data_IF_245230727719
#
_entry.id   IF_245230727719
#
_cell.length_a   1.000
_cell.length_b   1.000
_cell.length_c   1.000
_cell.angle_alpha   90.00
_cell.angle_beta   90.00
_cell.angle_gamma   90.00
#
_symmetry.space_group_name_H-M   'P 1'
#
loop_
_entity.id
_entity.type
_entity.pdbx_description
1 polymer ?
#
# COMPACT_ATOMS: atom_id res chain seq x y z
N UNK A 1 50.74 14.90 -9.69
CA UNK A 1 50.03 14.96 -8.36
C UNK A 1 49.41 15.96 -8.25
N UNK A 2 49.41 17.31 -8.61
CA UNK A 2 48.48 18.58 -8.74
C UNK A 2 46.94 18.54 -9.55
N UNK A 3 47.05 17.71 -10.82
CA UNK A 3 45.88 17.73 -11.15
C UNK A 3 45.00 16.15 -10.89
N UNK A 4 45.01 15.27 -9.85
CA UNK A 4 44.80 14.56 -8.91
C UNK A 4 44.00 14.93 -8.25
N UNK A 5 44.72 16.04 -7.10
CA UNK A 5 44.15 16.28 -6.19
C UNK A 5 42.72 17.71 -6.65
N UNK A 6 43.56 18.17 -7.51
CA UNK A 6 42.27 18.85 -8.13
C UNK A 6 40.72 17.96 -8.65
N UNK A 7 41.06 16.61 -9.14
CA UNK A 7 40.00 16.27 -10.07
C UNK A 7 38.93 15.35 -9.07
N UNK A 8 40.22 15.19 -7.63
CA UNK A 8 39.18 14.66 -6.69
C UNK A 8 38.54 15.60 -5.44
N UNK A 9 39.10 16.80 -5.50
CA UNK A 9 38.42 17.95 -5.01
C UNK A 9 36.86 18.61 -5.72
N UNK A 10 36.68 18.55 -6.97
CA UNK A 10 35.92 18.55 -7.82
C UNK A 10 35.28 17.47 -7.47
N UNK A 11 35.35 15.94 -7.39
CA UNK A 11 34.41 15.24 -7.61
C UNK A 11 33.65 15.42 -6.03
N UNK A 12 34.25 15.57 -5.22
CA UNK A 12 34.22 15.95 -3.59
C UNK A 12 32.87 16.58 -3.42
N UNK A 13 32.99 18.15 -4.12
CA UNK A 13 32.48 19.27 -4.45
C UNK A 13 31.16 18.99 -5.34
N UNK A 14 30.99 17.89 -6.44
CA UNK A 14 29.34 17.87 -7.09
C UNK A 14 29.51 16.59 -6.08
N UNK A 15 29.72 15.69 -5.38
CA UNK A 15 29.07 14.77 -4.42
C UNK A 15 28.42 15.58 -3.77
N UNK A 16 29.02 16.84 -2.57
CA UNK A 16 28.44 17.82 -1.58
C UNK A 16 27.29 18.61 -2.51
N UNK A 17 27.63 19.04 -3.40
CA UNK A 17 26.53 20.01 -4.23
C UNK A 17 25.29 18.94 -4.71
N UNK A 18 25.32 17.65 -5.15
CA UNK A 18 24.69 16.76 -5.44
C UNK A 18 23.35 16.21 -4.19
N UNK A 19 24.02 15.98 -2.93
CA UNK A 19 23.19 15.89 -1.76
C UNK A 19 22.68 16.90 -1.67
N UNK A 20 22.90 18.21 -2.06
CA UNK A 20 22.08 19.57 -1.59
C UNK A 20 21.18 20.01 -2.74
N UNK A 21 21.05 19.13 -3.65
CA UNK A 21 19.83 18.94 -4.64
C UNK A 21 18.86 18.77 -4.77
N UNK A 22 18.32 17.51 -3.71
CA UNK A 22 17.78 16.67 -3.36
C UNK A 22 16.67 17.31 -3.12
N UNK A 23 15.36 17.65 -3.36
CA UNK A 23 14.18 18.23 -2.63
C UNK A 23 13.76 17.78 -1.53
N UNK A 24 14.04 18.41 -0.41
CA UNK A 24 13.43 18.24 0.81
C UNK A 24 11.76 17.29 0.98
N UNK A 25 12.36 16.95 1.52
CA UNK A 25 10.82 15.77 1.90
C UNK A 25 9.91 16.80 2.50
N UNK A 26 8.61 17.05 2.04
CA UNK A 26 8.26 18.65 2.26
C UNK A 26 7.14 18.03 3.74
N UNK A 27 7.21 16.86 4.17
CA UNK A 27 6.39 16.32 5.30
C UNK A 27 7.90 16.04 5.86
N UNK A 28 9.03 15.84 5.84
CA UNK A 28 9.85 15.55 6.94
C UNK A 28 10.64 16.76 7.36
N UNK A 29 10.53 17.85 6.40
CA UNK A 29 10.58 19.32 6.79
C UNK A 29 9.70 20.06 8.23
N UNK A 30 8.06 19.89 7.32
CA UNK A 30 6.96 20.48 8.53
C UNK A 30 7.34 19.44 10.00
N UNK A 31 7.64 18.38 10.14
CA UNK A 31 8.04 17.99 11.16
C UNK A 31 9.09 18.82 11.81
N UNK A 32 10.13 19.14 11.18
CA UNK A 32 11.68 19.27 11.76
C UNK A 32 11.22 21.28 12.14
N UNK A 33 10.45 21.53 11.60
CA UNK A 33 9.90 22.91 12.15
C UNK A 33 9.07 23.08 12.91
N UNK A 34 8.51 22.10 13.47
CA UNK A 34 7.81 22.38 14.63
C UNK A 34 8.45 21.48 15.98
N UNK A 35 9.04 20.52 15.49
CA UNK A 35 10.06 20.05 16.44
C UNK A 35 10.89 20.97 17.10
N UNK A 36 11.88 21.86 16.38
CA UNK A 36 12.80 22.78 16.41
C UNK A 36 11.89 24.11 17.03
N UNK A 37 10.61 24.41 17.23
CA UNK A 37 10.10 25.44 17.68
C UNK A 37 9.72 24.64 18.98
N UNK A 38 9.18 23.91 19.14
CA UNK A 38 8.91 23.25 20.58
C UNK A 38 9.98 22.76 21.43
N UNK A 39 11.19 22.87 20.96
CA UNK A 39 12.66 22.51 21.50
C UNK A 39 13.00 23.74 22.31
N UNK A 40 12.62 24.86 21.38
CA UNK A 40 13.29 26.07 22.18
C UNK A 40 12.09 26.81 23.69
N UNK A 41 11.07 26.19 22.65
CA UNK A 41 9.53 26.82 23.61
C UNK A 41 10.06 25.93 25.27
N UNK A 42 9.92 24.62 24.90
CA UNK A 42 10.53 23.68 26.01
C UNK A 42 11.45 24.06 26.99
N UNK A 43 12.52 23.74 26.32
CA UNK A 43 14.19 24.21 26.66
C UNK A 43 14.80 22.60 26.93
N UNK A 44 13.95 21.63 26.26
CA UNK A 44 14.70 20.49 26.31
C UNK A 44 15.10 20.15 24.62
N UNK A 45 15.94 18.85 24.44
CA UNK A 45 16.75 18.54 23.16
C UNK A 45 15.61 17.62 22.58
N UNK A 46 15.04 18.27 21.00
CA UNK A 46 14.27 16.94 20.73
C UNK A 46 15.20 15.53 20.79
N UNK A 47 14.22 14.75 21.60
CA UNK A 47 14.47 13.54 21.63
C UNK A 47 15.23 13.05 20.49
N UNK A 48 15.84 11.88 20.46
CA UNK A 48 16.64 10.59 18.81
C UNK A 48 15.61 10.25 18.70
N UNK A 49 15.48 10.85 17.28
CA UNK A 49 13.91 9.56 16.61
C UNK A 49 14.42 8.25 16.64
N UNK A 50 12.97 7.73 16.93
CA UNK A 50 13.10 6.06 17.26
C UNK A 50 12.74 5.58 15.39
N UNK A 51 13.82 4.28 15.43
CA UNK A 51 13.54 3.71 13.87
C UNK A 51 12.49 3.45 13.45
N UNK A 52 11.89 3.46 11.95
CA UNK A 52 10.38 3.46 11.45
C UNK A 52 10.50 1.77 11.80
N UNK A 53 9.22 1.54 12.27
CA UNK A 53 8.92 -0.09 12.22
C UNK A 53 8.35 -0.15 10.56
N UNK A 54 9.01 0.02 9.59
CA UNK A 54 8.50 -0.31 8.33
C UNK A 54 8.96 -2.19 8.46
N UNK A 55 7.80 -2.60 7.54
CA UNK A 55 7.68 -3.90 7.02
C UNK A 55 7.73 -4.40 5.88
N UNK A 56 8.54 -4.64 4.93
CA UNK A 56 8.78 -4.66 3.66
C UNK A 56 7.23 -5.32 3.70
N UNK A 57 6.65 -5.36 2.21
CA UNK A 57 5.85 -6.20 1.34
C UNK A 57 6.36 -7.82 1.15
N UNK A 58 5.54 -8.58 1.27
CA UNK A 58 6.02 -10.18 1.66
C UNK A 58 6.38 -10.65 -0.23
N UNK A 59 7.57 -11.06 -0.17
CA UNK A 59 8.26 -11.63 -1.61
C UNK A 59 7.57 -12.57 -1.96
N UNK A 60 7.66 -12.79 -3.77
CA UNK A 60 6.82 -13.80 -4.40
C UNK A 60 7.00 -15.58 -4.15
N UNK A 61 8.07 -15.65 -3.15
CA UNK A 61 8.16 -16.76 -2.78
C UNK A 61 7.34 -16.96 -1.84
N UNK A 62 6.49 -16.09 -1.01
CA UNK A 62 5.66 -16.03 0.01
C UNK A 62 4.29 -16.04 -0.28
N UNK A 63 3.96 -15.52 -1.70
CA UNK A 63 2.71 -15.23 -2.18
C UNK A 63 2.02 -15.57 -3.64
N UNK A 64 3.38 -15.93 -3.73
CA UNK A 64 2.85 -17.15 -5.47
C UNK A 64 2.09 -18.12 -4.76
N UNK A 65 1.15 -18.67 -5.63
CA UNK A 65 0.06 -20.15 -5.36
C UNK A 65 0.50 -20.89 -6.30
N UNK A 66 0.89 -22.14 -6.24
CA UNK A 66 0.86 -23.30 -7.50
C UNK A 66 -0.24 -23.39 -8.20
N UNK A 67 -0.26 -23.82 -9.59
CA UNK A 67 -1.30 -23.56 -10.62
C UNK A 67 -1.31 -25.16 -10.90
N UNK A 68 -1.98 -25.79 -11.58
CA UNK A 68 -2.26 -27.73 -11.95
C UNK A 68 -1.60 -26.96 -13.58
N UNK A 69 -0.97 -28.16 -13.49
CA UNK A 69 -0.28 -28.48 -14.63
C UNK A 69 -0.95 -29.26 -15.74
N UNK A 70 -2.27 -28.70 -16.53
CA UNK A 70 -2.53 -29.50 -17.66
C UNK A 70 -2.41 -29.87 -18.39
N UNK A 71 -1.73 -31.22 -19.25
CA UNK A 71 -1.18 -31.71 -19.92
C UNK A 71 -2.29 -32.08 -21.06
N UNK A 72 -2.55 -31.80 -22.27
CA UNK A 72 -2.76 -32.42 -22.95
C UNK A 72 -2.54 -33.23 -23.62
N UNK A 73 -2.64 -34.88 -24.59
CA UNK A 73 -1.91 -35.52 -25.42
C UNK A 73 -2.36 -35.06 -26.65
N UNK A 74 -1.72 -35.28 -27.87
CA UNK A 74 -1.94 -35.35 -29.05
C UNK A 74 -3.26 -35.24 -29.50
N UNK A 75 -3.47 -36.27 -29.77
CA UNK A 75 -4.70 -36.92 -30.17
C UNK A 75 -6.03 -35.63 -29.39
N UNK A 76 -6.60 -35.75 -28.38
CA UNK A 76 -6.95 -34.97 -27.60
C UNK A 76 -7.13 -33.53 -28.12
N UNK A 77 -5.39 -32.99 -28.19
CA UNK A 77 -5.43 -31.54 -28.94
C UNK A 77 -5.97 -31.22 -30.40
N UNK A 78 -6.10 -32.70 -31.43
CA UNK A 78 -6.73 -31.83 -32.84
C UNK A 78 -8.08 -32.06 -32.62
N UNK A 79 -9.06 -32.59 -31.39
CA UNK A 79 -10.06 -33.28 -31.01
C UNK A 79 -10.51 -31.40 -30.73
N UNK A 80 -9.54 -30.36 -30.24
CA UNK A 80 -10.36 -29.20 -29.78
C UNK A 80 -10.45 -28.32 -30.94
N UNK A 81 -10.34 -28.97 -31.97
CA UNK A 81 -10.63 -27.56 -33.14
C UNK A 81 -11.88 -27.40 -33.68
N UNK A 82 -12.73 -28.42 -32.67
CA UNK A 82 -14.34 -28.30 -33.05
C UNK A 82 -14.45 -26.81 -32.02
N UNK A 83 -13.91 -26.43 -31.70
CA UNK A 83 -14.24 -25.86 -29.94
C UNK A 83 -13.59 -24.90 -30.42
N UNK A 84 -13.22 -24.23 -31.18
CA UNK A 84 -12.61 -23.39 -31.24
C UNK A 84 -11.18 -22.50 -30.01
N UNK A 85 -10.88 -23.75 -29.52
CA UNK A 85 -9.67 -23.91 -28.30
C UNK A 85 -8.10 -24.34 -28.99
N UNK A 86 -8.55 -24.81 -30.26
CA UNK A 86 -6.80 -25.54 -30.92
C UNK A 86 -6.14 -23.69 -30.99
N UNK A 87 -6.24 -23.07 -31.05
CA UNK A 87 -5.43 -21.94 -31.47
C UNK A 87 -5.14 -21.21 -30.21
N UNK A 88 -6.10 -21.11 -29.13
CA UNK A 88 -5.89 -20.81 -28.57
C UNK A 88 -4.96 -21.68 -27.23
N UNK A 89 -5.09 -22.81 -27.66
CA UNK A 89 -4.12 -23.45 -26.65
C UNK A 89 -2.77 -23.68 -27.20
N UNK A 90 -2.62 -23.40 -29.00
CA UNK A 90 -1.16 -23.44 -29.33
C UNK A 90 -0.82 -21.81 -29.31
N UNK A 91 -1.26 -20.43 -28.78
CA UNK A 91 -0.97 -19.52 -28.67
C UNK A 91 -0.32 -19.51 -26.74
N UNK A 92 -1.12 -20.15 -26.06
CA UNK A 92 -0.91 -20.21 -24.81
C UNK A 92 0.64 -21.16 -24.84
N UNK A 93 0.69 -21.83 -25.37
CA UNK A 93 2.00 -23.33 -25.44
C UNK A 93 3.07 -22.63 -26.25
N UNK A 94 2.89 -21.48 -27.06
CA UNK A 94 4.23 -20.83 -27.83
C UNK A 94 5.49 -20.00 -26.67
N UNK A 95 6.12 -19.77 -27.12
CA UNK A 95 7.50 -19.20 -26.50
C UNK A 95 6.90 -17.74 -25.48
N UNK A 96 6.28 -17.35 -26.26
CA UNK A 96 5.86 -16.02 -25.80
C UNK A 96 4.71 -16.09 -24.62
N UNK A 97 3.72 -17.03 -25.26
CA UNK A 97 2.85 -17.11 -24.29
C UNK A 97 2.98 -18.09 -22.90
N UNK A 98 3.78 -18.96 -22.36
CA UNK A 98 4.80 -19.41 -21.57
C UNK A 98 5.35 -18.02 -20.59
N UNK A 99 5.08 -16.98 -21.25
CA UNK A 99 6.01 -15.47 -20.31
C UNK A 99 5.37 -14.90 -19.91
N UNK A 100 3.73 -14.85 -20.61
CA UNK A 100 2.66 -14.11 -20.16
C UNK A 100 2.49 -13.97 -18.47
N UNK A 101 2.11 -12.74 -18.30
CA UNK A 101 2.01 -11.79 -16.85
C UNK A 101 1.23 -13.08 -16.20
N UNK A 102 0.98 -13.00 -15.14
CA UNK A 102 -0.50 -13.71 -14.55
C UNK A 102 -1.81 -13.22 -14.68
N UNK A 103 -2.18 -12.18 -14.94
CA UNK A 103 -3.17 -11.54 -14.99
C UNK A 103 -3.59 -11.68 -16.79
N UNK A 104 -2.80 -11.99 -17.40
CA UNK A 104 -2.75 -12.36 -19.09
C UNK A 104 -2.88 -13.88 -19.29
N UNK A 105 -2.38 -14.36 -18.04
CA UNK A 105 -3.17 -16.10 -18.04
C UNK A 105 -4.18 -16.28 -17.38
N UNK A 106 -4.69 -15.15 -16.16
CA UNK A 106 -6.06 -15.20 -15.74
C UNK A 106 -7.55 -15.19 -16.95
N UNK A 107 -6.97 -14.23 -18.04
CA UNK A 107 -7.63 -13.77 -18.77
C UNK A 107 -7.95 -15.25 -20.34
N UNK A 108 -6.84 -15.45 -20.57
CA UNK A 108 -6.44 -17.11 -21.67
C UNK A 108 -7.55 -17.94 -20.50
N UNK A 109 -7.60 -17.92 -18.87
CA UNK A 109 -7.92 -19.32 -18.69
C UNK A 109 -9.62 -19.23 -18.63
N UNK A 110 -9.99 -17.45 -18.59
CA UNK A 110 -11.12 -17.72 -18.49
C UNK A 110 -12.26 -17.23 -20.26
N UNK A 111 -11.75 -17.35 -20.94
CA UNK A 111 -11.63 -17.20 -22.46
C UNK A 111 -11.86 -18.68 -23.24
N UNK A 112 -10.80 -19.37 -21.93
CA UNK A 112 -10.92 -21.09 -22.16
C UNK A 112 -11.70 -22.07 -21.65
N UNK A 113 -12.22 -21.33 -20.66
CA UNK A 113 -13.50 -21.54 -20.03
C UNK A 113 -15.22 -21.83 -20.91
N UNK A 114 -15.12 -20.48 -20.98
CA UNK A 114 -16.07 -19.65 -21.83
C UNK A 114 -16.21 -20.68 -23.24
N UNK A 115 -14.89 -20.64 -24.03
CA UNK A 115 -15.29 -21.72 -25.49
C UNK A 115 -15.45 -23.33 -24.98
N UNK A 116 -14.78 -23.53 -23.93
CA UNK A 116 -15.32 -25.12 -23.82
C UNK A 116 -16.49 -25.20 -23.33
N UNK A 117 -17.47 -24.32 -22.41
CA UNK A 117 -18.36 -24.22 -21.96
C UNK A 117 -19.51 -24.17 -23.25
N UNK A 118 -18.82 -23.30 -23.98
CA UNK A 118 -19.88 -23.07 -25.41
C UNK A 118 -19.88 -24.40 -26.40
N UNK A 119 -18.97 -25.08 -26.38
CA UNK A 119 -18.52 -26.31 -27.14
C UNK A 119 -19.10 -27.57 -26.67
N UNK A 120 -19.31 -27.59 -25.33
CA UNK A 120 -19.86 -28.58 -24.15
C UNK A 120 -21.35 -28.27 -24.05
N UNK A 121 -22.09 -27.42 -24.76
CA UNK A 121 -23.46 -27.24 -25.30
C UNK A 121 -24.16 -27.05 -26.58
N UNK A 122 -23.01 -27.16 -27.15
CA UNK A 122 -23.31 -27.43 -28.80
C UNK A 122 -23.04 -28.76 -29.10
N UNK A 123 -23.52 -28.85 -30.51
CA UNK A 123 -23.11 -30.55 -31.18
C UNK A 123 -21.81 -30.83 -31.66
N UNK A 124 -20.89 -29.54 -31.55
CA UNK A 124 -19.40 -29.64 -31.84
C UNK A 124 -18.68 -30.89 -31.75
N UNK A 125 -18.77 -31.78 -30.76
CA UNK A 125 -18.43 -32.75 -29.91
C UNK A 125 -19.34 -33.83 -29.95
N UNK A 126 -18.72 -34.87 -30.64
CA UNK A 126 -19.44 -36.36 -30.52
C UNK A 126 -19.01 -37.24 -29.76
N UNK A 127 -17.56 -37.38 -30.17
CA UNK A 127 -16.62 -38.22 -28.84
C UNK A 127 -17.07 -38.38 -27.37
N UNK A 128 -17.42 -39.18 -26.51
CA UNK A 128 -18.08 -39.20 -25.32
C UNK A 128 -16.51 -38.78 -24.46
N UNK A 129 -15.16 -39.61 -24.72
CA UNK A 129 -13.91 -39.46 -24.11
C UNK A 129 -13.50 -38.29 -24.27
N UNK A 130 -13.63 -37.47 -25.17
CA UNK A 130 -13.25 -36.03 -25.72
C UNK A 130 -13.83 -35.11 -24.59
N UNK A 131 -15.79 -34.95 -24.97
CA UNK A 131 -16.43 -34.64 -23.85
C UNK A 131 -16.28 -34.86 -22.38
N UNK A 132 -15.60 -35.65 -21.71
CA UNK A 132 -15.13 -36.44 -20.91
C UNK A 132 -14.30 -35.45 -20.37
N UNK A 133 -13.11 -35.40 -21.19
CA UNK A 133 -12.18 -34.95 -20.84
C UNK A 133 -11.88 -32.91 -20.66
N UNK A 134 -13.10 -32.95 -21.66
CA UNK A 134 -13.00 -31.56 -21.59
C UNK A 134 -14.26 -31.01 -20.17
N UNK A 135 -14.78 -31.32 -19.91
CA UNK A 135 -15.53 -31.53 -18.74
C UNK A 135 -14.47 -31.55 -17.41
N UNK A 136 -13.38 -31.78 -17.17
CA UNK A 136 -12.57 -32.48 -16.35
C UNK A 136 -12.21 -30.97 -16.70
N UNK A 137 -11.43 -30.94 -17.20
CA UNK A 137 -10.36 -29.88 -17.52
C UNK A 137 -11.37 -28.24 -16.79
N UNK A 138 -12.29 -28.47 -17.65
CA UNK A 138 -12.98 -27.33 -17.29
C UNK A 138 -13.26 -27.06 -15.42
N UNK A 139 -13.71 -27.89 -14.99
CA UNK A 139 -13.78 -27.97 -13.34
C UNK A 139 -12.09 -27.67 -12.88
N UNK A 140 -11.28 -28.36 -13.08
CA UNK A 140 -9.95 -28.01 -12.85
C UNK A 140 -9.46 -26.56 -12.92
N UNK A 141 -10.07 -26.11 -14.24
CA UNK A 141 -9.99 -24.24 -14.32
C UNK A 141 -10.53 -23.85 -13.70
N UNK A 142 -11.36 -23.80 -13.30
CA UNK A 142 -12.70 -22.93 -12.48
C UNK A 142 -12.35 -23.02 -11.24
N UNK A 143 -12.05 -24.06 -10.99
CA UNK A 143 -11.11 -24.27 -8.97
C UNK A 143 -9.88 -23.87 -8.99
N UNK A 144 -9.36 -23.54 -10.02
CA UNK A 144 -7.57 -22.51 -9.70
C UNK A 144 -8.05 -20.75 -10.22
N UNK A 145 -9.35 -20.92 -10.75
CA UNK A 145 -9.78 -19.17 -10.79
C UNK A 145 -8.97 -17.98 -9.98
N UNK A 146 -9.32 -18.42 -8.37
CA UNK A 146 -8.78 -17.95 -7.11
C UNK A 146 -7.64 -18.13 -6.82
N UNK A 147 -6.65 -18.73 -7.41
CA UNK A 147 -5.56 -18.87 -7.32
C UNK A 147 -4.59 -18.00 -8.57
N UNK A 148 -5.42 -18.13 -9.76
CA UNK A 148 -4.82 -17.02 -10.96
C UNK A 148 -5.42 -15.95 -10.36
N UNK A 149 -6.10 -15.56 -10.21
CA UNK A 149 -6.47 -13.68 -9.99
C UNK A 149 -5.69 -13.60 -8.44
N UNK A 150 -5.21 -14.37 -7.29
CA UNK A 150 -4.61 -14.54 -6.67
C UNK A 150 -2.84 -14.37 -6.53
N UNK A 151 -2.69 -14.68 -8.07
CA UNK A 151 -1.18 -14.30 -8.31
C UNK A 151 -1.06 -13.09 -9.55
N UNK A 152 -2.31 -13.23 -10.05
CA UNK A 152 -2.12 -11.96 -10.70
C UNK A 152 -2.81 -10.39 -9.75
N UNK A 153 -2.82 -10.52 -8.84
CA UNK A 153 -3.37 -9.52 -7.86
C UNK A 153 -2.03 -9.39 -6.80
N UNK A 154 -2.15 -10.03 -5.86
CA UNK A 154 -1.35 -10.24 -4.35
C UNK A 154 0.09 -10.40 -4.97
N UNK A 155 0.20 -11.23 -5.42
CA UNK A 155 1.43 -11.72 -6.04
C UNK A 155 2.20 -11.05 -7.13
N UNK A 156 1.29 -10.07 -7.53
CA UNK A 156 1.94 -9.23 -8.87
C UNK A 156 2.97 -8.06 -8.59
N UNK A 157 3.61 -7.64 -9.62
CA UNK A 157 4.98 -6.88 -9.67
C UNK A 157 4.19 -5.33 -9.17
N UNK A 158 3.11 -4.83 -9.91
CA UNK A 158 2.72 -3.58 -10.43
C UNK A 158 2.03 -3.22 -8.39
N UNK A 159 1.43 -4.29 -7.75
CA UNK A 159 0.60 -4.12 -6.42
C UNK A 159 2.05 -3.90 -5.53
N UNK A 160 2.99 -5.37 -5.52
CA UNK A 160 4.62 -4.40 -4.96
C UNK A 160 4.90 -3.33 -4.76
N UNK A 161 4.94 -2.86 -5.92
CA UNK A 161 5.61 -1.22 -6.93
C UNK A 161 4.75 -0.55 -5.88
N UNK A 162 3.19 -0.65 -6.18
CA UNK A 162 2.35 0.63 -4.93
C UNK A 162 2.52 0.57 -3.47
N UNK A 163 3.13 -0.86 -3.09
CA UNK A 163 3.34 -0.76 -1.65
C UNK A 163 5.02 -0.34 -1.34
N UNK A 164 5.52 -0.09 -2.23
CA UNK A 164 7.06 0.13 -2.09
C UNK A 164 7.33 1.57 -1.59
N UNK A 165 7.78 1.03 0.18
CA UNK A 165 8.17 2.11 1.35
C UNK A 165 9.28 2.76 1.21
N UNK A 166 10.02 2.63 -0.16
CA UNK A 166 11.41 3.00 -0.68
C UNK A 166 11.34 5.05 -1.01
N UNK A 167 11.99 5.98 -0.64
CA UNK A 167 11.58 7.24 -1.12
C UNK A 167 11.84 7.09 -2.57
N UNK A 168 10.93 8.21 -2.62
CA UNK A 168 10.63 8.07 -4.46
C UNK A 168 9.48 8.76 -4.70
N UNK A 169 8.88 8.82 -5.91
CA UNK A 169 7.35 9.13 -6.40
C UNK A 169 6.17 8.81 -5.84
N UNK A 170 5.66 9.24 -5.42
CA UNK A 170 4.72 8.51 -4.68
C UNK A 170 3.69 8.05 -5.59
N UNK A 171 3.40 9.06 -6.54
CA UNK A 171 2.25 8.65 -7.64
C UNK A 171 0.85 9.25 -7.43
N UNK A 172 -0.13 8.90 -7.80
CA UNK A 172 -1.51 9.37 -7.63
C UNK A 172 -2.22 8.23 -6.83
N UNK A 173 -2.21 9.02 -5.39
CA UNK A 173 -2.87 8.04 -4.78
C UNK A 173 -4.34 7.41 -4.75
N UNK A 174 -5.24 8.75 -5.29
CA UNK A 174 -6.53 8.70 -5.26
C UNK A 174 -6.98 7.67 -6.57
N UNK A 175 -6.05 7.37 -7.80
CA UNK A 175 -6.12 6.49 -8.84
C UNK A 175 -5.75 5.21 -8.52
N UNK A 176 -4.59 4.86 -7.58
CA UNK A 176 -4.53 3.80 -7.21
C UNK A 176 -5.49 3.03 -5.98
N UNK A 177 -6.27 3.96 -5.38
CA UNK A 177 -6.97 3.67 -4.36
C UNK A 177 -8.72 3.36 -5.19
N UNK A 178 -8.60 3.47 -6.38
CA UNK A 178 -9.50 3.27 -7.42
C UNK A 178 -9.50 2.16 -7.79
N UNK A 179 -8.07 1.99 -8.25
CA UNK A 179 -7.68 0.48 -8.88
C UNK A 179 -7.72 -0.80 -7.68
N UNK A 180 -7.02 -0.82 -6.59
CA UNK A 180 -7.37 -1.46 -5.84
C UNK A 180 -9.33 -1.99 -5.45
N UNK A 181 -9.73 -1.13 -5.44
CA UNK A 181 -11.38 -1.27 -5.88
C UNK A 181 -12.36 -2.07 -6.67
N UNK A 182 -11.78 -1.36 -8.41
CA UNK A 182 -11.62 -2.31 -9.33
C UNK A 182 -11.02 -3.58 -9.07
N UNK A 183 -10.07 -3.93 -8.71
CA UNK A 183 -9.16 -5.03 -8.70
C UNK A 183 -10.09 -6.18 -7.18
N UNK A 184 -11.00 -5.24 -5.97
CA UNK A 184 -11.61 -5.84 -5.53
C UNK A 184 -12.95 -6.60 -5.97
N UNK A 185 -13.43 -6.24 -6.87
CA UNK A 185 -14.51 -6.22 -7.68
C UNK A 185 -14.35 -7.20 -8.64
N UNK A 186 -13.27 -7.46 -9.60
CA UNK A 186 -12.91 -7.87 -10.29
C UNK A 186 -12.87 -9.31 -8.96
N UNK A 187 -12.43 -9.78 -8.09
CA UNK A 187 -12.40 -10.72 -7.48
C UNK A 187 -13.43 -11.32 -6.82
N UNK A 188 -14.55 -10.30 -7.12
CA UNK A 188 -15.65 -10.50 -6.83
C UNK A 188 -17.03 -11.66 -7.52
N UNK A 189 -16.76 -10.71 -8.96
CA UNK A 189 -17.03 -11.42 -10.07
C UNK A 189 -16.90 -12.70 -10.47
N UNK A 190 -15.39 -13.11 -10.35
CA UNK A 190 -15.03 -14.28 -10.27
C UNK A 190 -15.74 -15.33 -9.39
N UNK A 191 -16.25 -15.09 -8.14
CA UNK A 191 -17.04 -15.97 -7.61
C UNK A 191 -18.08 -16.29 -7.65
N UNK A 192 -18.73 -15.17 -9.03
CA UNK A 192 -20.11 -15.60 -9.27
C UNK A 192 -20.18 -16.98 -10.30
N UNK A 193 -21.60 -17.89 -10.15
CA UNK A 193 -22.16 -18.84 -10.98
C UNK A 193 -22.90 -18.45 -12.11
N UNK A 194 -22.09 -18.48 -12.84
CA UNK A 194 -21.39 -19.15 -13.84
C UNK A 194 -20.01 -17.80 -13.93
N UNK A 195 -18.58 -17.71 -13.17
CA UNK A 195 -17.73 -16.58 -13.74
C UNK A 195 -17.84 -15.90 -14.84
N UNK A 196 -17.38 -14.65 -14.97
CA UNK A 196 -18.00 -13.59 -16.05
C UNK A 196 -16.64 -14.28 -17.24
N UNK A 197 -17.14 -14.05 -18.47
CA UNK A 197 -15.98 -14.46 -19.67
C UNK A 197 -15.20 -13.25 -19.69
N UNK A 198 -14.53 -12.14 -18.98
CA UNK A 198 -13.68 -11.29 -19.31
C UNK A 198 -13.38 -10.30 -18.07
N UNK A 199 -12.35 -10.36 -17.20
CA UNK A 199 -12.20 -8.90 -16.71
C UNK A 199 -11.58 -7.75 -17.53
N UNK A 200 -12.79 -7.28 -18.69
CA UNK A 200 -11.91 -6.34 -19.09
C UNK A 200 -11.04 -4.80 -18.81
N UNK A 201 -11.23 -4.55 -17.05
CA UNK A 201 -10.71 -3.51 -16.26
C UNK A 201 -9.28 -4.15 -15.89
N UNK A 202 -9.15 -5.37 -15.88
CA UNK A 202 -7.87 -6.02 -14.56
C UNK A 202 -6.32 -5.06 -15.07
N UNK A 203 -6.30 -5.39 -16.28
CA UNK A 203 -4.99 -4.54 -16.84
C UNK A 203 -5.23 -3.19 -16.56
N UNK A 204 -5.64 -2.56 -16.59
CA UNK A 204 -5.63 -0.85 -16.44
C UNK A 204 -5.33 -1.03 -15.11
N UNK A 205 -6.14 -1.87 -14.29
CA UNK A 205 -6.23 -1.29 -12.90
C UNK A 205 -4.27 -1.56 -12.39
N UNK A 206 -4.12 -3.03 -12.66
CA UNK A 206 -2.46 -3.34 -12.40
C UNK A 206 -1.55 -1.90 -13.07
N UNK A 207 -1.83 -1.75 -14.49
CA UNK A 207 -0.96 -0.50 -14.91
C UNK A 207 -1.21 0.53 -14.02
N UNK A 208 -1.92 0.60 -13.70
CA UNK A 208 -2.16 2.20 -12.16
C UNK A 208 -1.76 2.21 -11.55
N UNK A 209 -1.74 0.92 -10.58
CA UNK A 209 -0.97 0.89 -9.52
C UNK A 209 0.95 0.46 -9.87
N UNK A 210 1.09 0.27 -10.98
CA UNK A 210 2.76 0.27 -11.87
C UNK A 210 3.03 1.85 -11.43
N UNK A 211 2.21 2.73 -11.59
CA UNK A 211 2.83 4.01 -11.83
C UNK A 211 2.66 5.04 -10.75
N UNK A 212 3.34 4.13 -9.49
CA UNK A 212 3.67 4.62 -8.24
C UNK A 212 3.80 3.87 -6.81
N UNK A 213 4.69 4.52 -5.91
CA UNK A 213 4.42 3.80 -4.99
C UNK A 213 3.59 4.78 -3.54
N UNK A 214 2.16 5.45 -3.75
CA UNK A 214 1.28 5.76 -3.35
C UNK A 214 1.42 5.38 -2.03
N UNK A 215 0.55 3.81 -2.31
CA UNK A 215 0.46 2.90 -0.88
C UNK A 215 1.39 2.78 -0.17
N UNK A 216 2.48 2.53 -0.94
CA UNK A 216 4.23 2.62 0.07
C UNK A 216 4.38 3.87 0.86
N UNK A 217 3.96 4.77 0.40
CA UNK A 217 4.50 6.49 0.76
C UNK A 217 3.21 6.76 1.94
N UNK A 218 2.04 6.25 2.17
CA UNK A 218 1.31 6.03 3.00
C UNK A 218 1.70 5.48 4.19
N UNK A 219 1.97 3.83 4.08
CA UNK A 219 2.93 3.34 5.23
C UNK A 219 3.92 4.14 5.87
N UNK A 220 4.82 4.74 4.98
CA UNK A 220 6.18 5.58 5.87
C UNK A 220 5.53 6.67 6.26
N UNK A 221 4.72 7.32 5.83
CA UNK A 221 4.08 8.42 6.76
C UNK A 221 4.00 8.36 7.86
N UNK A 222 2.86 7.33 7.80
CA UNK A 222 2.06 6.52 9.22
C UNK A 222 3.18 6.67 10.28
N UNK A 223 4.18 5.65 9.97
CA UNK A 223 5.37 5.30 10.89
C UNK A 223 6.34 6.69 11.47
N UNK A 224 6.51 7.81 10.43
CA UNK A 224 7.14 9.11 10.30
C UNK A 224 6.05 10.16 11.30
N UNK A 225 4.77 9.68 11.00
CA UNK A 225 4.17 10.91 11.87
C UNK A 225 4.01 10.46 13.30
N UNK A 226 3.88 9.41 13.25
CA UNK A 226 3.86 8.41 14.89
C UNK A 226 5.38 8.72 15.70
N UNK A 227 6.47 8.32 15.08
CA UNK A 227 7.51 9.03 15.91
C UNK A 227 7.65 10.40 16.34
N UNK A 228 7.73 11.32 14.96
CA UNK A 228 7.35 12.90 15.53
C UNK A 228 6.07 13.16 16.68
N UNK A 229 5.21 12.60 16.67
CA UNK A 229 4.50 12.53 18.10
C UNK A 229 5.11 12.51 18.85
N UNK A 230 5.58 11.04 19.18
CA UNK A 230 6.30 10.34 20.27
C UNK A 230 7.53 11.47 20.94
N UNK A 231 8.38 12.24 20.09
CA UNK A 231 9.33 13.16 20.40
C UNK A 231 8.43 14.41 20.88
N UNK A 232 7.92 15.29 20.25
CA UNK A 232 6.67 16.12 20.75
C UNK A 232 6.11 15.83 22.21
N UNK A 233 5.57 14.39 22.17
CA UNK A 233 4.81 14.57 23.22
C UNK A 233 5.79 14.20 24.39
N UNK A 234 7.03 14.19 23.98
CA UNK A 234 8.27 13.52 25.41
C UNK A 234 8.79 14.68 25.87
N UNK A 235 8.75 16.11 24.86
CA UNK A 235 9.16 17.16 25.25
C UNK A 235 8.11 17.96 25.66
N UNK A 236 6.73 17.79 25.73
CA UNK A 236 5.70 18.37 26.50
C UNK A 236 5.73 18.02 27.56
N UNK A 237 5.58 16.45 27.88
CA UNK A 237 5.69 15.92 29.12
C UNK A 237 6.59 16.33 30.13
N UNK A 238 8.00 16.90 29.48
CA UNK A 238 9.08 17.73 30.38
C UNK A 238 8.29 18.85 30.97
N UNK A 239 7.38 19.32 30.63
CA UNK A 239 7.23 20.97 30.85
C UNK A 239 6.49 20.62 32.26
N UNK A 240 6.86 21.55 33.16
CA UNK A 240 6.29 21.90 34.46
C UNK A 240 5.66 22.55 34.32
N UNK A 241 4.14 22.81 34.97
CA UNK A 241 2.91 23.29 34.76
C UNK A 241 3.01 24.67 35.81
N UNK A 242 3.63 24.25 37.05
CA UNK A 242 3.49 25.74 37.79
C UNK A 242 4.61 26.71 37.74
N UNK A 243 5.90 26.39 37.22
CA UNK A 243 6.68 27.36 36.25
C UNK A 243 6.48 28.06 35.47
N UNK A 244 5.66 27.20 34.50
CA UNK A 244 4.61 27.91 32.73
C UNK A 244 3.95 28.55 33.53
N UNK A 245 2.98 28.49 34.41
CA UNK A 245 1.82 29.43 35.04
C UNK A 245 1.77 29.35 36.16
N UNK A 246 2.62 30.23 36.71
CA UNK A 246 2.74 30.86 38.51
C UNK A 246 1.36 31.06 38.20
N UNK A 247 0.98 30.75 39.74
CA UNK A 247 -0.02 30.97 40.81
C UNK A 247 -1.50 31.00 39.77
N UNK A 248 -1.71 30.08 38.37
CA UNK A 248 -2.83 29.84 37.23
C UNK A 248 -2.69 30.94 36.52
N UNK A 249 -1.64 31.82 36.47
CA UNK A 249 -1.19 32.94 36.15
C UNK A 249 -0.20 32.24 34.22
N UNK A 250 -0.83 32.86 32.79
CA UNK A 250 -0.29 32.53 31.70
C UNK A 250 1.05 33.39 32.17
N UNK A 251 2.57 32.59 31.54
CA UNK A 251 3.57 33.49 31.36
C UNK A 251 3.67 33.75 30.26
N UNK A 252 4.85 34.56 29.90
CA UNK A 252 4.98 34.71 28.41
C UNK A 252 5.51 33.45 27.37
N UNK A 253 6.27 32.46 28.35
CA UNK A 253 6.47 31.36 27.42
C UNK A 253 5.01 30.43 27.32
N UNK A 254 4.16 30.37 28.18
CA UNK A 254 3.07 29.72 27.81
C UNK A 254 2.51 30.00 26.89
N UNK A 255 1.88 31.75 27.01
CA UNK A 255 1.66 32.06 25.41
C UNK A 255 2.40 32.00 23.94
N UNK A 256 3.57 32.36 24.19
CA UNK A 256 4.15 31.63 23.31
C UNK A 256 4.11 29.96 22.65
N UNK A 257 3.60 28.93 23.47
CA UNK A 257 3.26 27.89 23.35
C UNK A 257 1.88 27.88 22.82
N UNK A 258 1.08 28.64 23.56
CA UNK A 258 -0.28 28.29 22.64
C UNK A 258 -0.29 29.00 21.22
N UNK A 259 0.74 29.92 21.01
CA UNK A 259 0.83 30.48 19.66
C UNK A 259 1.71 29.52 18.54
N UNK A 260 2.56 28.38 19.40
CA UNK A 260 3.14 27.57 18.15
C UNK A 260 1.78 26.39 18.07
N UNK A 261 1.15 26.24 18.98
CA UNK A 261 -0.08 25.52 18.76
C UNK A 261 -1.03 26.14 17.72
N UNK A 262 -1.67 26.91 17.94
CA UNK A 262 -2.48 27.49 17.06
C UNK A 262 -1.89 28.09 15.71
N UNK A 263 -0.49 28.12 15.39
CA UNK A 263 -0.10 28.73 13.89
C UNK A 263 0.74 27.49 13.64
N UNK A 264 1.16 26.76 14.39
CA UNK A 264 2.46 25.76 13.41
C UNK A 264 1.40 25.05 13.27
N UNK A 265 1.15 23.80 14.87
CA UNK A 265 0.62 22.73 14.50
C UNK A 265 -1.29 22.96 13.93
N UNK A 266 -2.29 23.48 14.47
CA UNK A 266 -3.10 23.94 13.93
C UNK A 266 -2.97 24.38 12.49
N UNK A 267 -2.59 25.01 11.76
CA UNK A 267 -2.16 25.20 10.62
C UNK A 267 -1.62 24.30 9.76
N UNK A 268 -0.57 23.65 10.08
CA UNK A 268 0.10 23.21 9.26
C UNK A 268 0.28 21.37 9.85
N UNK A 269 0.75 21.19 10.71
CA UNK A 269 0.31 19.72 10.96
C UNK A 269 -0.70 19.17 11.27
N UNK A 270 -1.85 19.74 11.68
CA UNK A 270 -3.02 18.72 11.87
C UNK A 270 -3.80 18.94 10.87
N UNK A 271 -3.81 19.99 9.72
CA UNK A 271 -4.47 19.41 8.42
C UNK A 271 -3.97 18.42 7.90
N UNK A 272 -2.23 18.38 7.84
CA UNK A 272 -1.78 16.94 7.19
C UNK A 272 -2.07 16.18 8.09
N UNK A 273 -1.96 15.77 8.99
CA UNK A 273 -2.91 14.62 9.78
C UNK A 273 -4.15 13.80 9.33
N UNK A 274 -5.03 15.09 9.52
CA UNK A 274 -6.11 14.87 9.35
C UNK A 274 -6.10 13.81 7.63
N UNK A 275 -5.60 14.80 6.91
CA UNK A 275 -5.16 14.29 4.96
C UNK A 275 -4.61 12.75 5.32
N UNK A 276 -3.43 12.57 6.15
CA UNK A 276 -3.18 11.26 6.72
C UNK A 276 -3.71 10.42 7.08
N UNK A 277 -4.88 10.54 7.95
CA UNK A 277 -6.18 9.61 8.18
C UNK A 277 -6.99 9.37 7.50
N UNK A 278 -7.56 9.96 6.56
CA UNK A 278 -8.34 9.87 5.63
C UNK A 278 -7.37 8.86 4.64
N UNK A 279 -6.39 9.03 3.79
CA UNK A 279 -5.75 8.18 3.37
C UNK A 279 -5.09 6.97 3.66
N UNK A 280 -4.98 7.36 5.09
CA UNK A 280 -4.41 5.69 5.80
C UNK A 280 -6.22 4.72 5.65
N UNK A 281 -7.20 5.04 6.02
CA UNK A 281 -7.97 4.57 5.97
C UNK A 281 -9.00 4.15 4.84
N UNK A 282 -8.88 4.57 3.84
CA UNK A 282 -9.24 4.03 2.16
C UNK A 282 -8.27 3.09 2.02
N UNK A 283 -6.82 3.29 2.34
CA UNK A 283 -5.61 2.50 2.03
C UNK A 283 -6.54 0.91 2.43
N UNK A 284 -6.04 0.87 3.98
CA UNK A 284 -6.80 -0.03 4.63
C UNK A 284 -7.84 -0.84 4.20
N UNK A 285 -9.29 -0.18 4.06
CA UNK A 285 -10.35 -0.33 3.58
C UNK A 285 -10.19 -1.40 2.27
N UNK A 286 -9.61 -0.71 1.37
CA UNK A 286 -9.39 -1.18 -0.50
C UNK A 286 -8.60 -2.31 -0.20
N UNK A 287 -7.47 -2.50 0.44
CA UNK A 287 -6.90 -3.60 0.96
C UNK A 287 -7.35 -4.88 1.32
N UNK A 288 -8.45 -4.32 2.22
CA UNK A 288 -9.09 -5.86 2.86
C UNK A 288 -10.12 -6.20 2.23
N UNK A 289 -11.04 -4.96 1.56
CA UNK A 289 -11.97 -5.44 0.85
C UNK A 289 -11.11 -6.72 -0.95
N UNK A 290 -9.81 -6.09 -1.26
CA UNK A 290 -9.15 -6.65 -2.10
C UNK A 290 -9.20 -8.38 -1.42
N UNK A 291 -8.37 -8.50 0.21
CA UNK A 291 -8.28 -9.81 0.47
C UNK A 291 -9.69 -10.60 0.86
N UNK A 292 -10.54 -9.94 1.29
CA UNK A 292 -11.87 -10.68 1.01
C UNK A 292 -12.38 -11.13 -0.18
N UNK A 293 -12.21 -10.64 -0.63
CA UNK A 293 -12.83 -10.96 -2.76
C UNK A 293 -11.83 -11.85 -3.19
N UNK A 294 -10.59 -11.95 -1.95
CA UNK A 294 -9.49 -13.14 -2.44
C UNK A 294 -9.53 -14.66 -2.03
N UNK A 295 -9.55 -15.42 -2.75
CA UNK A 295 -9.58 -16.94 -2.20
C UNK A 295 -8.12 -17.43 -0.80
N UNK A 296 -8.63 -18.33 -0.31
CA UNK A 296 -7.81 -18.90 0.79
C UNK A 296 -6.96 -18.28 1.21
N UNK A 297 -6.09 -18.62 2.96
CA UNK A 297 -5.19 -18.00 3.58
C UNK A 297 -4.07 -17.58 3.20
N UNK A 298 -3.24 -16.75 3.31
CA UNK A 298 -1.53 -16.60 3.48
C UNK A 298 -1.27 -15.77 4.64
N UNK A 299 -0.69 -16.70 5.64
CA UNK A 299 -0.24 -16.31 6.60
C UNK A 299 1.55 -15.50 6.56
N UNK A 300 1.47 -14.77 5.34
CA UNK A 300 2.78 -13.59 5.39
C UNK A 300 1.80 -12.59 5.01
N UNK A 301 0.97 -12.53 4.05
CA UNK A 301 0.26 -11.29 3.71
C UNK A 301 -0.65 -10.66 4.81
N UNK A 302 -1.59 -11.98 5.65
CA UNK A 302 -2.54 -10.98 6.83
C UNK A 302 -1.73 -10.75 8.16
N UNK A 303 -0.23 -11.43 7.87
CA UNK A 303 0.24 -10.75 9.29
C UNK A 303 1.17 -9.58 9.04
N UNK A 304 1.60 -8.93 7.74
CA UNK A 304 1.48 -7.91 6.81
C UNK A 304 0.64 -6.41 7.38
N UNK A 305 -0.51 -7.40 6.60
CA UNK A 305 -1.94 -6.31 6.83
C UNK A 305 -2.29 -5.95 8.73
N UNK A 306 -2.17 -7.14 9.32
CA UNK A 306 -2.03 -6.90 10.53
C UNK A 306 -1.20 -5.60 11.16
N UNK A 307 -0.27 -5.84 11.02
CA UNK A 307 1.40 -4.83 11.47
C UNK A 307 0.75 -3.75 10.70
N UNK A 308 0.35 -3.08 9.59
CA UNK A 308 -0.24 -1.90 9.41
C UNK A 308 -1.43 -1.26 9.92
N UNK A 309 -2.66 -2.31 9.72
CA UNK A 309 -4.26 -2.11 9.54
C UNK A 309 -5.00 -2.87 10.94
N UNK A 310 -3.97 -3.58 11.30
CA UNK A 310 -4.42 -4.51 12.33
C UNK A 310 -5.27 -3.92 14.05
N UNK A 311 -5.69 -4.40 14.69
CA UNK A 311 -6.31 -3.22 16.06
C UNK A 311 -5.42 -2.80 16.59
N UNK A 312 -3.50 -3.45 16.76
CA UNK A 312 -2.82 -2.95 17.29
C UNK A 312 -1.73 -2.70 16.20
N UNK A 313 -1.82 -2.06 14.91
CA UNK A 313 -1.10 -1.73 14.03
C UNK A 313 -0.55 -1.04 13.65
N UNK A 314 0.44 -0.24 12.77
CA UNK A 314 0.53 0.62 12.74
C UNK A 314 -0.27 2.17 12.83
N UNK A 315 -1.30 1.92 12.41
CA UNK A 315 -2.75 3.05 12.17
C UNK A 315 -3.19 3.69 13.16
N UNK A 316 -3.21 1.92 13.80
CA UNK A 316 -4.23 2.09 15.11
C UNK A 316 -2.92 3.09 16.51
N UNK A 317 -1.54 2.61 16.62
CA UNK A 317 -0.73 3.31 17.15
C UNK A 317 -0.50 4.78 16.82
N UNK A 318 -0.70 5.44 15.61
CA UNK A 318 -0.43 6.44 14.98
C UNK A 318 -1.97 7.42 15.33
N UNK A 319 -3.20 6.76 15.63
CA UNK A 319 -4.90 7.40 16.62
C UNK A 319 -3.99 7.43 17.73
N UNK A 320 -3.45 6.62 18.77
CA UNK A 320 -3.07 6.52 19.77
C UNK A 320 -2.00 7.58 20.43
N UNK A 321 -1.08 7.75 19.57
CA UNK A 321 0.35 9.30 19.86
C UNK A 321 -0.63 10.42 19.49
N UNK A 322 -1.59 10.34 18.70
CA UNK A 322 -2.46 11.89 18.06
C UNK A 322 -3.15 11.86 19.57
N UNK A 323 -3.96 11.05 19.91
CA UNK A 323 -4.35 11.84 21.11
C UNK A 323 -4.11 11.36 22.38
N UNK A 324 -2.58 11.06 22.64
CA UNK A 324 -1.93 11.42 23.76
C UNK A 324 -1.26 12.97 24.07
N UNK A 325 -0.57 12.85 22.35
CA UNK A 325 0.12 14.45 22.41
C UNK A 325 -1.24 15.71 22.08
N UNK A 326 -2.66 15.43 21.62
CA UNK A 326 -3.87 16.42 22.32
C UNK A 326 -3.80 16.32 23.47
N UNK A 327 -3.96 15.19 24.22
CA UNK A 327 -4.92 15.18 26.07
C UNK A 327 -3.38 15.94 27.06
N UNK A 328 -2.25 16.06 26.35
CA UNK A 328 -0.70 16.65 26.67
C UNK A 328 -0.76 17.99 26.57
N UNK A 329 -0.86 18.60 25.02
CA UNK A 329 -1.39 20.02 25.13
C UNK A 329 -2.43 19.88 25.98
N UNK A 330 -4.00 19.83 26.04
CA UNK A 330 -4.89 20.63 26.65
C UNK A 330 -4.20 20.88 28.35
N UNK A 331 -3.91 19.56 28.50
CA UNK A 331 -3.44 19.80 30.24
C UNK A 331 -2.32 20.85 30.40
N UNK A 332 -1.26 20.92 29.39
CA UNK A 332 -0.37 22.25 29.33
C UNK A 332 -0.76 23.48 29.59
N UNK A 333 -1.82 23.58 28.71
CA UNK A 333 -2.90 25.01 28.30
C UNK A 333 -3.83 25.17 29.25
N UNK A 334 -4.34 23.89 29.34
CA UNK A 334 -5.73 24.00 30.87
C UNK A 334 -5.26 24.81 32.46
N UNK A 335 -3.85 24.45 32.75
CA UNK A 335 -2.88 24.61 33.67
C UNK A 335 -2.69 25.95 33.34
N UNK A 336 -2.96 26.83 32.70
CA UNK A 336 -2.63 28.22 32.19
C UNK A 336 -4.01 28.98 32.19
N UNK A 337 -4.77 28.31 32.09
CA UNK A 337 -6.30 29.18 31.29
C UNK A 337 -6.14 29.73 29.96
N UNK A 338 -5.30 28.98 29.55
CA UNK A 338 -4.94 29.20 28.06
C UNK A 338 -5.95 28.04 26.77
N UNK A 339 -6.71 27.30 26.98
CA UNK A 339 -7.34 26.56 26.43
C UNK A 339 -8.12 27.44 25.16
N UNK A 340 -8.86 26.54 24.03
CA UNK A 340 -9.02 27.68 22.97
C UNK A 340 -10.38 27.50 23.25
N UNK A 341 -11.09 28.21 23.18
CA UNK A 341 -12.80 28.60 23.48
C UNK A 341 -12.78 28.87 25.11
N UNK A 342 -11.97 29.28 25.69
CA UNK A 342 -12.28 29.65 27.08
C UNK A 342 -12.24 31.63 27.13
N UNK A 343 -13.19 31.78 26.78
CA UNK A 343 -12.94 33.57 26.62
C UNK A 343 -14.72 34.03 27.46
#
# INVERSE_FOLDING_TARGET
MKKTVLAVALIALAATAGLALWPEDPVAARWQDYLTRLERLTRQPVPPAAALELRPYPGNAALRRPLPDLRTGLLNYLGLRHCDLMALVSERNSALGKLRSASLRLDYELTFIERGQRCLNGEALEDPELIGLLERTLEVKRDSLGDLFWNATWASDELRGFLNQSPGPAGDSAQGLEALGGLASAGRALRESPPPDALPDLERHLATLAGGAAGGAVLREIAAARVALGQALGMLESLDEDSLCPRGRASQRARYLRNLLDSVYGQEVQPYLADLDRRQRRLGERLRALRAASSGANPALDRWLDHYFGPRGQAARLDRALRAHTERWQTVLGACGLMPGGG
#
